data_IF_864925104659
#
_entry.id   IF_864925104659
#
_cell.length_a   1.000
_cell.length_b   1.000
_cell.length_c   1.000
_cell.angle_alpha   90.00
_cell.angle_beta   90.00
_cell.angle_gamma   90.00
#
_symmetry.space_group_name_H-M   'P 1'
#
loop_
_entity.id
_entity.type
_entity.pdbx_description
1 polymer ?
#
# COMPACT_ATOMS: atom_id res chain seq x y z
N UNK A 1 -39.28 35.47 24.08
CA UNK A 1 -38.80 35.49 23.80
C UNK A 1 -38.20 34.62 23.67
N UNK A 2 -38.35 34.70 24.18
CA UNK A 2 -37.02 33.98 23.58
C UNK A 2 -36.88 33.89 23.73
N UNK A 3 -36.69 33.12 23.34
CA UNK A 3 -36.67 32.77 23.16
C UNK A 3 -35.15 31.93 22.77
N UNK A 4 -35.44 32.09 23.25
CA UNK A 4 -34.96 31.39 22.51
C UNK A 4 -34.08 31.65 22.10
N UNK A 5 -33.94 31.59 22.01
CA UNK A 5 -32.90 30.74 21.45
C UNK A 5 -32.24 30.24 21.50
N UNK A 6 -32.58 30.45 22.29
CA UNK A 6 -32.07 30.09 22.17
C UNK A 6 -31.30 29.15 21.74
N UNK A 7 -31.75 29.24 21.42
CA UNK A 7 -30.84 28.27 20.92
C UNK A 7 -30.32 28.12 20.67
N UNK A 8 -30.11 28.04 20.83
CA UNK A 8 -29.61 27.60 20.25
C UNK A 8 -28.57 27.02 20.12
N UNK A 9 -28.56 27.49 20.04
CA UNK A 9 -27.80 26.97 19.94
C UNK A 9 -27.15 26.19 20.03
N UNK A 10 -27.60 25.93 20.00
CA UNK A 10 -26.92 25.22 19.32
C UNK A 10 -25.97 25.13 19.25
N UNK A 11 -26.38 24.75 18.98
CA UNK A 11 -25.63 23.76 18.77
C UNK A 11 -24.64 23.70 18.32
N UNK A 12 -24.30 24.32 18.26
CA UNK A 12 -23.62 23.82 18.11
C UNK A 12 -23.24 23.50 17.84
N UNK A 13 -22.89 22.86 17.55
CA UNK A 13 -22.65 22.63 17.39
C UNK A 13 -21.68 21.99 16.81
N UNK A 14 -22.23 22.03 17.40
CA UNK A 14 -21.31 21.35 16.56
C UNK A 14 -20.85 21.14 16.24
N UNK A 15 -20.79 21.37 16.39
CA UNK A 15 -19.77 20.72 15.72
C UNK A 15 -19.67 20.15 15.92
N UNK A 16 -19.38 20.06 16.27
CA UNK A 16 -18.58 19.30 16.03
C UNK A 16 -18.05 18.86 14.92
N UNK A 17 -18.32 18.77 15.49
CA UNK A 17 -17.94 18.00 15.02
C UNK A 17 -16.75 17.89 14.07
N UNK A 18 -16.77 16.97 14.01
CA UNK A 18 -16.54 16.43 13.33
C UNK A 18 -15.07 16.27 13.42
N UNK A 19 -15.07 16.91 13.41
CA UNK A 19 -14.30 16.62 12.71
C UNK A 19 -13.23 16.10 13.36
N UNK A 20 -13.45 15.09 13.86
CA UNK A 20 -12.38 14.31 13.99
C UNK A 20 -11.92 13.60 12.88
N UNK A 21 -12.14 13.63 12.36
CA UNK A 21 -12.10 13.14 11.30
C UNK A 21 -10.83 12.99 11.55
N UNK A 22 -10.78 13.45 11.06
CA UNK A 22 -9.19 13.55 10.96
C UNK A 22 -8.18 12.50 10.85
N UNK A 23 -8.57 12.39 11.82
CA UNK A 23 -7.13 11.29 12.19
C UNK A 23 -7.27 10.21 10.61
N UNK A 24 -8.22 10.10 10.29
CA UNK A 24 -8.62 8.71 9.14
C UNK A 24 -7.47 9.05 8.06
N UNK A 25 -7.22 9.80 7.62
CA UNK A 25 -6.22 10.17 6.84
C UNK A 25 -4.70 10.15 6.91
N UNK A 26 -4.36 9.99 8.69
CA UNK A 26 -3.42 9.79 8.78
C UNK A 26 -3.23 8.03 8.85
N UNK A 27 -4.08 7.73 8.07
CA UNK A 27 -3.96 6.23 8.84
C UNK A 27 -2.89 5.64 7.73
N UNK A 28 -3.61 5.06 7.09
CA UNK A 28 -2.96 4.13 6.22
C UNK A 28 -3.54 4.15 5.15
N UNK A 29 -2.35 4.06 4.25
CA UNK A 29 -3.25 3.96 2.67
C UNK A 29 -4.00 2.46 2.63
N UNK A 30 -5.01 2.80 1.89
CA UNK A 30 -5.68 2.12 1.42
C UNK A 30 -4.95 0.16 0.63
N UNK A 31 -5.74 -0.46 1.26
CA UNK A 31 -4.93 -1.76 0.54
C UNK A 31 -4.63 -1.83 -0.85
N UNK A 32 -5.67 -1.24 -2.20
CA UNK A 32 -5.37 -0.86 -3.48
C UNK A 32 -4.63 -0.04 -3.25
N UNK A 33 -3.99 0.95 -2.84
CA UNK A 33 -2.88 1.72 -3.17
C UNK A 33 -1.86 1.05 -2.41
N UNK A 34 -1.88 0.54 -1.30
CA UNK A 34 -0.83 -0.14 -0.89
C UNK A 34 -0.30 -1.38 -2.65
N UNK A 35 -0.98 -1.75 -2.77
CA UNK A 35 -0.53 -3.12 -3.65
C UNK A 35 -0.15 -2.27 -5.06
N UNK A 36 -1.20 -1.29 -5.31
CA UNK A 36 -0.34 -0.55 -6.72
C UNK A 36 1.22 -0.18 -6.50
N UNK A 37 1.45 0.20 -5.30
CA UNK A 37 2.84 0.44 -4.85
C UNK A 37 3.47 -0.55 -4.52
N UNK A 38 2.99 -1.61 -4.48
CA UNK A 38 4.15 -3.08 -4.44
C UNK A 38 4.69 -3.35 -6.08
N UNK A 39 3.13 -3.41 -6.70
CA UNK A 39 2.99 -3.88 -8.31
C UNK A 39 3.99 -2.88 -9.03
N UNK A 40 4.17 -1.80 -8.32
CA UNK A 40 5.09 -0.72 -9.45
C UNK A 40 6.94 -0.86 -8.82
N UNK A 41 6.69 -1.06 -7.74
CA UNK A 41 7.82 -1.53 -7.11
C UNK A 41 8.27 -2.84 -8.12
N UNK A 42 7.49 -3.78 -8.08
CA UNK A 42 7.98 -5.08 -8.88
C UNK A 42 8.24 -4.80 -10.31
N UNK A 43 7.53 -4.42 -11.08
CA UNK A 43 7.49 -3.95 -12.55
C UNK A 43 9.06 -2.65 -12.83
N UNK A 44 9.65 -1.82 -11.30
CA UNK A 44 10.65 -1.17 -11.89
C UNK A 44 11.91 -1.32 -11.32
N UNK A 45 11.80 -2.98 -10.72
CA UNK A 45 13.04 -3.51 -10.39
C UNK A 45 13.81 -4.29 -11.47
N UNK A 46 15.42 -3.80 -11.31
CA UNK A 46 16.01 -4.20 -12.32
C UNK A 46 16.11 -5.88 -12.26
N UNK A 47 16.24 -6.36 -11.03
CA UNK A 47 16.43 -7.65 -10.69
C UNK A 47 15.28 -8.51 -11.58
N UNK A 48 14.18 -7.97 -11.46
CA UNK A 48 12.85 -8.87 -11.54
C UNK A 48 13.13 -8.90 -13.29
N UNK A 49 13.08 -7.50 -14.06
CA UNK A 49 13.30 -7.43 -15.05
C UNK A 49 14.12 -8.25 -15.76
N UNK A 50 15.53 -8.39 -15.59
CA UNK A 50 16.71 -9.39 -16.03
C UNK A 50 16.32 -10.94 -15.34
N UNK A 51 15.58 -11.54 -14.37
CA UNK A 51 15.48 -12.68 -14.31
C UNK A 51 14.11 -13.42 -14.90
N UNK A 52 13.58 -12.47 -15.60
CA UNK A 52 12.11 -12.66 -16.64
C UNK A 52 13.17 -12.55 -18.33
N UNK A 53 14.11 -12.38 -18.26
CA UNK A 53 14.98 -12.10 -19.84
C UNK A 53 14.26 -11.02 -20.09
N UNK A 54 13.61 -9.88 -19.76
CA UNK A 54 12.74 -8.97 -19.62
C UNK A 54 11.15 -9.26 -20.69
N UNK A 55 11.07 -10.30 -20.69
CA UNK A 55 9.63 -10.83 -21.67
C UNK A 55 8.49 -10.20 -20.40
N UNK A 56 7.85 -9.72 -21.51
CA UNK A 56 6.05 -9.12 -20.93
C UNK A 56 5.89 -10.08 -20.23
N UNK A 57 5.58 -9.45 -18.88
CA UNK A 57 4.39 -9.64 -17.61
C UNK A 57 3.53 -10.25 -18.19
N UNK A 58 2.72 -11.28 -17.90
CA UNK A 58 1.09 -11.36 -18.21
C UNK A 58 0.52 -11.89 -17.26
N UNK A 59 0.66 -11.99 -16.02
CA UNK A 59 0.48 -12.18 -14.70
C UNK A 59 1.55 -11.65 -13.89
N UNK A 60 0.58 -10.87 -13.01
CA UNK A 60 1.01 -10.94 -11.31
C UNK A 60 -0.17 -11.19 -10.19
N UNK A 61 0.70 -12.19 -9.46
CA UNK A 61 -0.62 -12.80 -8.46
C UNK A 61 0.03 -12.33 -7.01
N UNK A 62 -0.91 -12.33 -5.78
CA UNK A 62 -0.39 -11.71 -4.75
C UNK A 62 -0.60 -13.47 -4.07
N UNK A 63 0.34 -13.86 -3.80
CA UNK A 63 0.61 -15.33 -2.91
C UNK A 63 0.70 -15.26 -1.83
N UNK A 64 0.45 -15.90 -0.78
CA UNK A 64 0.36 -16.05 0.61
C UNK A 64 1.58 -15.81 1.25
N UNK A 65 1.44 -14.66 2.20
CA UNK A 65 2.85 -13.83 2.35
C UNK A 65 3.70 -15.33 3.60
N UNK A 66 4.95 -14.80 3.93
CA UNK A 66 5.74 -15.74 5.07
C UNK A 66 5.20 -16.27 6.27
N UNK A 67 5.80 -16.67 7.19
CA UNK A 67 5.28 -16.24 8.72
C UNK A 67 5.70 -14.84 9.00
N UNK A 68 6.83 -14.74 8.54
CA UNK A 68 7.17 -13.25 9.32
C UNK A 68 6.17 -11.93 8.49
N UNK A 69 4.99 -12.29 7.72
CA UNK A 69 3.97 -11.18 7.47
C UNK A 69 4.89 -10.43 5.80
N UNK A 70 6.18 -10.83 5.22
CA UNK A 70 6.27 -10.67 3.88
C UNK A 70 5.53 -11.10 3.02
N UNK A 71 5.17 -9.64 2.18
CA UNK A 71 4.08 -10.10 0.85
C UNK A 71 5.08 -11.05 0.04
N UNK A 72 4.54 -11.52 -0.79
CA UNK A 72 5.44 -12.19 -1.94
C UNK A 72 4.28 -12.06 -3.17
N UNK A 73 5.06 -12.22 -4.12
CA UNK A 73 3.96 -12.01 -5.33
C UNK A 73 5.31 -12.99 -6.35
N UNK A 74 3.53 -13.47 -7.40
CA UNK A 74 4.54 -14.64 -8.39
C UNK A 74 4.17 -13.75 -9.22
N UNK A 75 4.92 -13.89 -10.03
CA UNK A 75 5.26 -12.88 -11.27
C UNK A 75 5.46 -13.21 -12.67
N UNK A 76 4.44 -13.65 -13.62
CA UNK A 76 4.81 -14.44 -14.49
C UNK A 76 4.65 -13.98 -16.11
N UNK A 77 6.00 -14.84 -16.61
CA UNK A 77 6.02 -14.24 -18.17
C UNK A 77 5.48 -15.12 -19.25
N UNK A 78 5.75 -15.41 -20.41
CA UNK A 78 5.10 -16.63 -21.35
C UNK A 78 5.52 -18.10 -20.61
N UNK A 79 7.14 -17.95 -20.51
CA UNK A 79 7.57 -19.28 -19.88
C UNK A 79 8.05 -19.52 -18.76
N UNK A 80 7.73 -18.65 -17.78
CA UNK A 80 8.31 -18.64 -16.74
C UNK A 80 7.71 -17.80 -15.43
N UNK A 81 7.85 -18.33 -14.14
CA UNK A 81 6.68 -17.43 -12.86
C UNK A 81 7.52 -17.92 -12.13
N UNK A 82 8.47 -16.42 -11.93
CA UNK A 82 9.56 -16.53 -10.14
C UNK A 82 8.57 -15.64 -9.20
N UNK A 83 9.08 -15.74 -8.02
CA UNK A 83 8.21 -15.59 -6.80
C UNK A 83 9.76 -14.12 -6.41
N UNK A 84 8.84 -13.22 -5.63
CA UNK A 84 9.27 -11.93 -5.08
C UNK A 84 8.81 -11.84 -3.92
N UNK A 85 9.53 -11.29 -3.22
CA UNK A 85 9.16 -10.53 -2.09
C UNK A 85 9.51 -9.32 -2.09
N UNK A 86 8.14 -8.55 -1.31
CA UNK A 86 8.02 -7.19 -1.00
C UNK A 86 8.44 -6.87 0.15
N UNK A 87 9.55 -6.07 0.80
CA UNK A 87 9.89 -5.50 2.27
C UNK A 87 9.79 -4.38 2.47
N UNK A 88 8.03 -3.65 3.07
CA UNK A 88 7.74 -2.11 3.48
C UNK A 88 8.58 -1.23 4.43
N UNK A 89 9.24 -0.61 3.81
CA UNK A 89 10.03 0.14 4.74
C UNK A 89 9.39 1.57 5.37
N UNK A 90 8.71 1.73 6.30
CA UNK A 90 8.24 3.43 6.59
C UNK A 90 9.26 4.55 6.75
N UNK A 91 8.59 5.29 6.20
CA UNK A 91 9.12 6.86 6.20
C UNK A 91 9.75 6.93 7.39
N UNK A 92 11.46 7.68 7.35
CA UNK A 92 11.90 7.92 8.92
C UNK A 92 11.13 8.43 9.95
N UNK A 93 11.89 8.27 10.85
CA UNK A 93 10.97 8.73 12.30
C UNK A 93 10.70 10.08 12.00
N UNK A 94 9.38 10.21 12.62
CA UNK A 94 8.99 12.06 12.18
C UNK A 94 8.46 12.46 10.82
N UNK A 95 8.94 11.84 9.61
CA UNK A 95 8.53 12.07 8.70
C UNK A 95 7.47 11.68 8.36
N UNK A 96 6.62 11.89 6.93
CA UNK A 96 5.33 11.36 6.79
C UNK A 96 5.50 11.20 5.13
N UNK A 97 4.87 10.33 4.89
CA UNK A 97 5.07 9.97 3.39
C UNK A 97 4.45 8.58 3.70
N UNK A 98 4.75 7.74 2.29
CA UNK A 98 4.57 6.71 1.98
C UNK A 98 5.72 6.09 2.32
N UNK A 99 5.20 4.46 2.45
CA UNK A 99 6.57 3.36 2.69
C UNK A 99 7.14 3.27 1.29
N UNK A 100 8.17 2.62 1.31
CA UNK A 100 8.83 2.46 0.48
C UNK A 100 9.19 1.08 0.70
N UNK A 101 9.41 0.19 -0.69
CA UNK A 101 9.44 -0.92 -0.75
C UNK A 101 10.47 -1.23 -1.47
N UNK A 102 11.04 -2.65 -1.13
CA UNK A 102 11.98 -3.58 -1.26
C UNK A 102 11.65 -5.04 -2.00
N UNK A 103 12.33 -5.36 -3.02
CA UNK A 103 12.03 -6.23 -3.73
C UNK A 103 13.57 -7.20 -4.11
N UNK A 104 13.07 -8.55 -3.88
CA UNK A 104 13.83 -9.55 -4.04
C UNK A 104 13.57 -10.98 -4.48
N UNK A 105 13.93 -10.73 -5.65
CA UNK A 105 13.85 -12.35 -5.88
C UNK A 105 14.07 -13.15 -5.35
N UNK A 106 12.85 -14.13 -4.81
CA UNK A 106 13.00 -15.63 -4.00
C UNK A 106 13.39 -16.63 -4.70
N UNK A 107 12.61 -16.67 -5.67
CA UNK A 107 12.59 -17.80 -6.68
C UNK A 107 12.60 -17.84 -8.17
N UNK A 108 13.55 -18.31 -8.61
CA UNK A 108 13.88 -17.47 -9.82
C UNK A 108 12.93 -18.69 -10.95
N UNK A 109 12.99 -18.41 -12.14
CA UNK A 109 12.28 -19.27 -13.05
C UNK A 109 13.45 -20.25 -13.02
N UNK A 110 12.73 -21.78 -13.88
CA UNK A 110 13.36 -22.59 -13.78
C UNK A 110 12.69 -23.15 -15.36
#
# INVERSE_FOLDING_TARGET
MSKSFAGLALGLLLAVPSLAVPSLGLAAVSGFYDSAAQIDAIMSDMAVADALHQAPVTMLMLADPTESGAQIWEVTSANCTLKVQVDATPPAEGMVGRNSYQVKVIEACT
#
